data_IF_410613438959
#
_entry.id   IF_410613438959
#
_cell.length_a   1.000
_cell.length_b   1.000
_cell.length_c   1.000
_cell.angle_alpha   90.00
_cell.angle_beta   90.00
_cell.angle_gamma   90.00
#
_symmetry.space_group_name_H-M   'P 1'
#
loop_
_entity.id
_entity.type
_entity.pdbx_description
1 polymer ?
#
# COMPACT_ATOMS: atom_id res chain seq x y z
N UNK A 1 12.60 76.12 -25.02
CA UNK A 1 13.64 75.19 -24.64
C UNK A 1 12.89 73.92 -24.29
N UNK A 2 12.52 72.60 -25.15
CA UNK A 2 13.02 72.15 -26.09
C UNK A 2 14.62 71.90 -25.65
N UNK A 3 15.23 70.66 -25.73
CA UNK A 3 14.76 68.83 -25.99
C UNK A 3 15.03 68.08 -24.97
N UNK A 4 15.03 66.85 -24.71
CA UNK A 4 14.09 65.92 -25.68
C UNK A 4 13.63 64.37 -24.98
N UNK A 5 13.10 63.59 -25.39
CA UNK A 5 12.41 61.93 -25.19
C UNK A 5 13.55 61.50 -24.46
N UNK A 6 13.14 60.35 -23.50
CA UNK A 6 12.31 59.42 -23.79
C UNK A 6 13.42 58.07 -24.79
N UNK A 7 13.42 57.38 -24.48
CA UNK A 7 14.26 56.01 -24.96
C UNK A 7 14.96 55.37 -22.99
N UNK A 8 15.21 54.04 -22.76
CA UNK A 8 15.45 53.06 -22.34
C UNK A 8 14.71 52.14 -21.62
N UNK A 9 13.28 52.47 -21.38
CA UNK A 9 12.89 51.24 -20.86
C UNK A 9 12.62 50.18 -21.64
N UNK A 10 13.35 49.48 -22.10
CA UNK A 10 13.80 48.17 -22.56
C UNK A 10 15.36 47.04 -22.60
N UNK A 11 14.78 45.99 -22.60
CA UNK A 11 15.82 44.94 -22.53
C UNK A 11 16.45 44.16 -21.12
N UNK A 12 15.98 44.50 -19.78
CA UNK A 12 16.10 43.58 -18.46
C UNK A 12 15.00 42.60 -18.42
N UNK A 13 14.76 41.61 -19.57
CA UNK A 13 14.04 40.73 -19.30
C UNK A 13 14.90 39.68 -20.77
N UNK A 14 16.04 38.70 -19.79
CA UNK A 14 16.07 37.58 -20.50
C UNK A 14 17.70 37.04 -19.58
N UNK A 15 17.56 37.43 -18.21
CA UNK A 15 18.38 36.98 -17.18
C UNK A 15 17.82 35.71 -16.42
N UNK A 16 16.65 35.83 -16.01
CA UNK A 16 16.18 34.45 -15.42
C UNK A 16 15.46 33.51 -15.87
N UNK A 17 15.48 32.86 -16.91
CA UNK A 17 14.90 31.79 -17.78
C UNK A 17 16.32 30.51 -17.54
N UNK A 18 17.55 31.35 -17.61
CA UNK A 18 18.71 29.88 -18.17
C UNK A 18 18.94 29.21 -16.69
N UNK A 19 18.53 29.68 -15.44
CA UNK A 19 19.00 29.48 -14.03
C UNK A 19 18.37 28.23 -13.94
N UNK A 20 17.14 27.82 -14.23
CA UNK A 20 16.13 26.57 -14.28
C UNK A 20 15.65 25.19 -14.76
N UNK A 21 16.95 25.74 -15.89
CA UNK A 21 16.56 24.16 -16.84
C UNK A 21 17.79 23.22 -15.99
N UNK A 22 18.93 23.45 -15.28
CA UNK A 22 19.99 22.47 -15.31
C UNK A 22 19.92 22.25 -13.94
N UNK A 23 18.50 21.84 -13.15
CA UNK A 23 18.54 21.01 -12.44
C UNK A 23 17.50 19.95 -13.14
N UNK A 24 17.06 19.72 -14.39
CA UNK A 24 15.87 18.52 -15.01
C UNK A 24 17.15 17.04 -15.11
N UNK A 25 17.64 16.98 -14.71
CA UNK A 25 18.77 15.34 -15.42
C UNK A 25 19.44 14.53 -13.80
N UNK A 26 18.96 13.95 -13.65
CA UNK A 26 20.03 12.56 -12.88
C UNK A 26 19.02 12.05 -11.52
N UNK A 27 17.87 11.87 -11.63
CA UNK A 27 18.04 10.54 -11.18
C UNK A 27 16.91 9.71 -11.67
N UNK A 28 17.66 8.43 -12.37
CA UNK A 28 16.87 7.40 -12.68
C UNK A 28 16.38 6.64 -11.14
N UNK A 29 15.56 6.34 -10.48
CA UNK A 29 15.03 5.74 -9.47
C UNK A 29 15.64 4.36 -10.29
N UNK A 30 16.65 3.83 -9.49
CA UNK A 30 16.44 2.54 -9.46
C UNK A 30 15.93 1.36 -9.01
N UNK A 31 15.22 1.01 -10.29
CA UNK A 31 14.13 -0.41 -10.01
C UNK A 31 15.31 -1.50 -9.44
N UNK A 32 15.64 -1.30 -8.32
CA UNK A 32 15.96 -2.39 -7.75
C UNK A 32 14.84 -3.33 -7.80
N UNK A 33 15.35 -4.44 -8.36
CA UNK A 33 14.31 -6.06 -8.06
C UNK A 33 14.57 -6.29 -7.15
N UNK A 34 13.12 -6.19 -6.09
CA UNK A 34 13.47 -6.83 -4.79
C UNK A 34 13.31 -7.97 -5.09
N UNK A 35 14.24 -8.60 -3.45
CA UNK A 35 14.54 -10.01 -4.26
C UNK A 35 13.30 -10.97 -4.25
N UNK A 36 13.27 -11.81 -4.84
CA UNK A 36 12.20 -12.61 -5.13
C UNK A 36 11.80 -13.81 -3.66
N UNK A 37 10.75 -13.58 -3.57
CA UNK A 37 10.43 -14.29 -2.00
C UNK A 37 10.82 -15.15 -2.44
N UNK A 38 11.86 -16.33 -1.48
CA UNK A 38 12.34 -17.64 -1.54
C UNK A 38 11.02 -18.39 -1.00
N UNK A 39 11.07 -19.38 -2.00
CA UNK A 39 9.57 -20.35 -1.81
C UNK A 39 9.26 -21.19 -0.06
N UNK A 40 8.72 -20.56 0.77
CA UNK A 40 8.17 -21.16 2.03
C UNK A 40 7.92 -22.54 1.84
N UNK A 41 8.35 -23.75 2.60
CA UNK A 41 7.41 -24.97 2.51
C UNK A 41 6.62 -24.90 4.13
N UNK A 42 5.35 -24.44 2.91
CA UNK A 42 4.12 -24.09 3.50
C UNK A 42 2.87 -25.75 3.54
N UNK A 43 2.91 -26.36 4.71
CA UNK A 43 1.67 -27.42 4.55
C UNK A 43 0.72 -26.55 5.55
N UNK A 44 -0.31 -27.47 5.22
CA UNK A 44 -1.81 -27.03 5.75
C UNK A 44 -1.98 -27.95 6.99
N UNK A 45 -2.68 -27.43 7.78
CA UNK A 45 -3.20 -28.22 8.92
C UNK A 45 -4.60 -28.74 9.66
N UNK A 46 -5.02 -29.28 8.68
CA UNK A 46 -6.47 -29.29 8.26
C UNK A 46 -6.98 -30.12 9.62
N UNK A 47 -6.05 -30.81 10.55
CA UNK A 47 -6.61 -31.70 11.66
C UNK A 47 -6.91 -29.96 12.51
N UNK A 48 -6.40 -29.06 12.85
CA UNK A 48 -6.77 -27.55 13.74
C UNK A 48 -7.45 -26.88 12.75
N UNK A 49 -8.23 -27.30 11.43
CA UNK A 49 -9.41 -26.39 10.63
C UNK A 49 -10.55 -26.51 11.79
N UNK A 50 -11.00 -24.91 11.97
CA UNK A 50 -12.33 -24.86 12.32
C UNK A 50 -13.61 -24.26 10.98
N UNK A 51 -14.27 -24.48 11.41
CA UNK A 51 -15.77 -24.09 10.13
C UNK A 51 -16.89 -23.56 11.25
N UNK A 52 -17.52 -22.01 10.42
CA UNK A 52 -18.55 -21.65 11.21
C UNK A 52 -19.53 -20.80 10.35
N UNK A 53 -21.01 -21.26 10.80
CA UNK A 53 -21.39 -20.02 9.91
C UNK A 53 -21.81 -19.26 10.71
N UNK A 54 -21.83 -17.81 9.63
CA UNK A 54 -21.64 -16.11 10.70
C UNK A 54 -22.63 -15.73 9.52
N UNK A 55 -23.54 -14.77 10.29
CA UNK A 55 -24.10 -13.82 9.62
C UNK A 55 -24.19 -12.36 10.20
N UNK A 56 -24.73 -11.15 9.72
CA UNK A 56 -24.74 -9.89 10.26
C UNK A 56 -24.73 -9.76 11.42
N UNK A 57 -25.46 -10.07 12.12
CA UNK A 57 -24.63 -10.36 14.38
C UNK A 57 -23.06 -10.04 14.31
N UNK A 58 -22.34 -11.37 13.06
CA UNK A 58 -20.58 -11.43 13.54
C UNK A 58 -20.75 -12.00 14.58
N UNK A 59 -19.18 -11.97 15.23
CA UNK A 59 -18.90 -13.23 15.82
C UNK A 59 -17.57 -13.84 15.50
N UNK A 60 -16.92 -14.28 16.58
CA UNK A 60 -15.75 -14.82 16.77
C UNK A 60 -15.08 -16.16 16.31
N UNK A 61 -14.03 -17.02 15.24
CA UNK A 61 -13.90 -18.15 14.83
C UNK A 61 -12.49 -18.21 15.88
N UNK A 62 -12.07 -19.65 16.87
CA UNK A 62 -10.81 -19.72 17.66
C UNK A 62 -10.50 -20.91 16.98
N UNK A 63 -9.00 -21.04 16.57
CA UNK A 63 -8.54 -22.57 16.64
C UNK A 63 -6.57 -22.49 17.38
N UNK A 64 -6.22 -23.73 17.34
CA UNK A 64 -5.11 -23.43 17.73
C UNK A 64 -3.92 -24.73 16.81
N UNK A 65 -3.31 -24.39 16.52
CA UNK A 65 -2.48 -25.19 16.07
C UNK A 65 -1.57 -26.22 16.75
N UNK A 66 -1.09 -27.09 15.93
CA UNK A 66 -0.48 -28.18 16.78
C UNK A 66 0.83 -27.64 17.28
N UNK A 67 1.47 -26.89 16.94
CA UNK A 67 2.42 -26.19 17.80
C UNK A 67 2.25 -24.95 18.75
N UNK A 68 1.18 -25.19 19.26
CA UNK A 68 0.38 -24.28 20.35
C UNK A 68 -0.10 -22.74 20.36
N UNK A 69 -0.18 -22.12 19.25
CA UNK A 69 -0.24 -21.43 18.37
C UNK A 69 -1.62 -21.08 18.17
N UNK A 70 -2.70 -19.96 19.44
CA UNK A 70 -3.67 -20.07 19.66
C UNK A 70 -4.34 -18.84 18.38
N UNK A 71 -4.97 -18.74 17.45
CA UNK A 71 -5.64 -18.02 16.15
C UNK A 71 -7.05 -17.50 16.47
N UNK A 72 -7.70 -16.90 16.65
CA UNK A 72 -8.67 -15.84 16.87
C UNK A 72 -9.07 -14.83 15.78
N UNK A 73 -10.29 -14.97 14.58
CA UNK A 73 -10.95 -13.82 13.83
C UNK A 73 -12.18 -13.52 14.37
N UNK A 74 -11.74 -12.40 14.71
CA UNK A 74 -13.37 -11.41 15.00
C UNK A 74 -13.54 -10.96 13.87
N UNK A 75 -15.12 -11.50 13.31
CA UNK A 75 -15.82 -10.91 12.67
C UNK A 75 -16.74 -9.79 13.17
N UNK A 76 -16.92 -8.06 13.01
CA UNK A 76 -17.94 -7.29 13.49
C UNK A 76 -19.12 -7.61 13.00
N UNK A 77 -20.59 -7.03 13.75
CA UNK A 77 -21.66 -7.36 13.22
C UNK A 77 -21.45 -6.28 12.17
N UNK A 78 -22.60 -6.42 11.14
CA UNK A 78 -22.48 -5.74 9.69
C UNK A 78 -21.44 -5.90 9.19
N UNK A 79 -20.19 -6.53 9.41
CA UNK A 79 -19.35 -6.94 8.47
C UNK A 79 -20.08 -8.15 6.87
N UNK A 80 -20.62 -8.53 7.45
CA UNK A 80 -21.21 -9.56 6.31
C UNK A 80 -23.20 -9.07 6.25
N UNK A 81 -23.57 -8.94 4.92
CA UNK A 81 -24.45 -9.36 4.27
C UNK A 81 -25.86 -10.09 4.63
N UNK A 82 -25.64 -11.43 4.60
CA UNK A 82 -26.14 -12.81 4.94
C UNK A 82 -25.15 -13.65 5.53
N UNK A 83 -25.53 -14.78 5.74
CA UNK A 83 -24.96 -15.58 6.43
C UNK A 83 -23.62 -16.71 5.22
N UNK A 84 -23.02 -16.78 6.32
CA UNK A 84 -21.89 -17.57 5.01
C UNK A 84 -21.10 -18.47 6.02
N UNK A 85 -20.23 -19.54 5.62
CA UNK A 85 -19.43 -20.40 6.22
C UNK A 85 -18.33 -19.97 6.01
N UNK A 86 -17.87 -19.85 6.97
CA UNK A 86 -16.21 -19.44 6.58
C UNK A 86 -15.10 -19.97 7.72
N UNK A 87 -13.89 -20.71 7.04
CA UNK A 87 -13.31 -21.90 7.52
C UNK A 87 -11.92 -20.79 7.94
N UNK A 88 -11.00 -21.45 8.60
CA UNK A 88 -9.78 -20.86 9.35
C UNK A 88 -9.07 -22.03 9.71
N UNK A 89 -7.71 -22.26 8.40
CA UNK A 89 -7.20 -23.61 8.63
C UNK A 89 -5.70 -23.10 9.31
N UNK A 90 -5.04 -23.59 10.05
CA UNK A 90 -3.49 -23.17 10.43
C UNK A 90 -2.80 -23.53 9.04
N UNK A 91 -1.32 -23.24 9.18
CA UNK A 91 -0.43 -23.40 8.28
C UNK A 91 0.92 -24.00 8.52
N UNK A 92 2.07 -24.64 8.44
CA UNK A 92 3.02 -24.63 9.26
C UNK A 92 4.51 -24.90 7.86
#
# INVERSE_FOLDING_TARGET
MIRSRALLAFRYSMATVVAFVLFGTLSCGENASAPEPEPANVAVETANSVQKIVGPEGGTLTTTSGAGIAYTLDIPAGALLDELEIAMTPVT
#
